data_IF_976539597833
#
_entry.id   IF_976539597833
#
_cell.length_a   1.000
_cell.length_b   1.000
_cell.length_c   1.000
_cell.angle_alpha   90.00
_cell.angle_beta   90.00
_cell.angle_gamma   90.00
#
_symmetry.space_group_name_H-M   'P 1'
#
loop_
_entity.id
_entity.type
_entity.pdbx_description
1 polymer ?
#
# COMPACT_ATOMS: atom_id res chain seq x y z
N UNK A 1 -4.30 -17.79 -18.79
CA UNK A 1 -3.56 -17.54 -17.49
C UNK A 1 -4.54 -16.16 -16.69
N UNK A 2 -5.25 -16.79 -15.17
CA UNK A 2 -5.74 -15.77 -14.75
C UNK A 2 -4.90 -14.55 -14.18
N UNK A 3 -5.37 -13.43 -14.94
CA UNK A 3 -4.15 -12.10 -14.52
C UNK A 3 -4.50 -11.72 -13.23
N UNK A 4 -3.11 -11.97 -11.98
CA UNK A 4 -3.60 -12.63 -10.76
C UNK A 4 -3.72 -10.67 -10.32
N UNK A 5 -3.45 -10.55 -8.94
CA UNK A 5 -3.33 -8.68 -8.66
C UNK A 5 -2.26 -8.70 -8.75
N UNK A 6 -0.51 -9.57 -8.89
CA UNK A 6 0.72 -8.93 -9.02
C UNK A 6 1.09 -8.71 -10.22
N UNK A 7 -0.26 -9.41 -11.84
CA UNK A 7 -0.15 -9.42 -12.97
C UNK A 7 -0.66 -7.82 -13.42
N UNK A 8 -1.57 -7.48 -12.38
CA UNK A 8 -1.95 -6.02 -12.97
C UNK A 8 -1.25 -5.21 -12.15
N UNK A 9 -0.67 -5.25 -11.13
CA UNK A 9 0.00 -4.32 -10.27
C UNK A 9 1.52 -4.34 -11.35
N UNK A 10 1.56 -5.30 -11.77
CA UNK A 10 2.95 -5.24 -13.09
C UNK A 10 3.03 -4.55 -13.79
N UNK A 11 1.78 -4.42 -14.55
CA UNK A 11 1.00 -3.65 -15.94
C UNK A 11 0.95 -2.57 -15.73
N UNK A 12 0.25 -2.15 -14.30
CA UNK A 12 -0.07 -0.59 -14.35
C UNK A 12 1.38 -0.13 -13.82
N UNK A 13 1.64 -0.30 -12.66
CA UNK A 13 2.27 0.42 -11.61
C UNK A 13 4.19 0.24 -12.08
N UNK A 14 4.53 -0.86 -13.03
CA UNK A 14 6.27 -1.15 -13.40
C UNK A 14 6.62 0.33 -14.72
N UNK A 15 4.91 1.03 -14.63
CA UNK A 15 5.50 1.95 -15.81
C UNK A 15 6.23 3.23 -15.58
N UNK A 16 6.49 3.42 -14.25
CA UNK A 16 7.13 4.83 -14.22
C UNK A 16 8.67 3.93 -13.51
N UNK A 17 9.18 3.84 -14.16
CA UNK A 17 10.98 3.36 -14.17
C UNK A 17 11.70 4.53 -13.63
N UNK A 18 11.09 5.53 -13.31
CA UNK A 18 12.07 6.48 -12.87
C UNK A 18 12.31 6.09 -11.23
N UNK A 19 13.43 5.22 -11.07
CA UNK A 19 14.06 5.63 -9.71
C UNK A 19 14.12 6.61 -9.04
N UNK A 20 13.68 7.29 -8.00
CA UNK A 20 13.84 8.19 -7.63
C UNK A 20 14.92 8.10 -6.37
N UNK A 21 15.89 8.61 -6.01
CA UNK A 21 17.30 8.41 -5.38
C UNK A 21 17.30 8.60 -4.23
N UNK A 22 16.01 8.93 -3.46
CA UNK A 22 15.37 8.67 -2.01
C UNK A 22 14.35 7.47 -1.74
N UNK A 23 14.01 6.87 -2.82
CA UNK A 23 13.36 5.55 -2.24
C UNK A 23 14.56 4.74 -2.64
N UNK A 24 14.63 4.10 -1.16
CA UNK A 24 15.51 2.71 -0.98
C UNK A 24 14.77 1.49 -1.43
N UNK A 25 13.40 1.77 -1.21
CA UNK A 25 12.85 -0.13 -1.40
C UNK A 25 11.62 0.42 -2.07
N UNK A 26 11.51 -0.25 -3.10
CA UNK A 26 10.31 0.33 -4.48
C UNK A 26 9.16 -0.90 -4.52
N UNK A 27 8.37 -1.09 -5.72
CA UNK A 27 7.52 -1.68 -5.89
C UNK A 27 7.75 -3.26 -5.79
N UNK A 28 6.87 -3.91 -5.02
CA UNK A 28 7.49 -5.39 -4.79
C UNK A 28 7.46 -5.98 -3.27
N UNK A 29 7.17 -5.14 -2.39
CA UNK A 29 7.49 -4.76 -1.04
C UNK A 29 6.17 -4.57 -0.37
N UNK A 30 5.83 -4.88 0.77
CA UNK A 30 5.14 -4.38 1.53
C UNK A 30 4.35 -2.68 2.03
N UNK A 31 5.70 -2.42 1.48
CA UNK A 31 6.08 -0.90 2.49
C UNK A 31 6.98 -0.25 1.10
N UNK A 32 6.78 1.09 1.22
CA UNK A 32 7.71 1.77 0.41
C UNK A 32 8.87 2.16 1.50
N UNK A 33 9.81 2.13 1.29
CA UNK A 33 11.32 2.97 1.90
C UNK A 33 11.71 4.33 1.37
N UNK A 34 11.79 4.81 2.10
CA UNK A 34 11.98 6.48 1.82
C UNK A 34 13.66 6.85 3.18
N UNK A 35 14.70 7.18 2.16
CA UNK A 35 15.93 7.87 2.84
C UNK A 35 15.43 9.51 3.12
N UNK A 36 15.19 9.93 4.13
CA UNK A 36 15.07 11.24 4.60
C UNK A 36 15.93 11.65 5.37
N UNK A 37 16.51 12.92 5.25
CA UNK A 37 17.59 13.45 6.15
C UNK A 37 17.81 13.01 8.06
N UNK A 38 18.82 12.93 7.81
CA UNK A 38 19.27 12.40 9.98
C UNK A 38 19.26 11.21 9.80
N UNK A 39 19.88 10.46 8.63
CA UNK A 39 19.80 8.61 8.55
C UNK A 39 18.40 8.05 9.12
N UNK A 40 17.78 8.77 8.96
CA UNK A 40 16.35 7.83 9.39
C UNK A 40 15.98 7.31 7.84
N UNK A 41 14.83 6.29 8.10
CA UNK A 41 13.83 5.73 6.97
C UNK A 41 12.56 5.84 7.51
N UNK A 42 11.93 6.04 6.29
CA UNK A 42 10.54 6.65 6.04
C UNK A 42 10.02 5.35 5.52
N UNK A 43 9.09 4.72 6.09
CA UNK A 43 7.58 3.56 6.29
C UNK A 43 6.75 4.47 5.31
N UNK A 44 5.79 4.03 4.00
CA UNK A 44 4.62 4.24 3.50
C UNK A 44 4.22 3.23 3.18
N UNK A 45 3.02 3.15 3.76
CA UNK A 45 1.77 1.95 3.15
C UNK A 45 0.24 2.54 3.15
N UNK A 46 -0.02 1.56 1.58
CA UNK A 46 -1.20 2.28 1.89
C UNK A 46 -2.55 1.58 1.40
N UNK A 47 -3.60 1.26 1.95
CA UNK A 47 -4.24 -0.07 1.97
C UNK A 47 -5.65 1.10 1.64
N UNK A 48 -6.46 -0.09 0.73
CA UNK A 48 -8.04 0.60 0.13
C UNK A 48 -8.94 -0.79 0.72
N UNK A 49 -9.55 -0.12 1.22
CA UNK A 49 -11.07 -0.89 2.14
C UNK A 49 -12.23 -0.38 1.67
N UNK A 50 -12.92 -1.61 1.13
CA UNK A 50 -14.46 -1.77 0.19
C UNK A 50 -15.27 -2.35 1.09
N UNK A 51 -16.03 -1.75 1.21
CA UNK A 51 -17.74 -1.86 2.20
C UNK A 51 -18.43 -3.16 1.35
N UNK A 52 -18.69 -4.10 2.13
CA UNK A 52 -19.16 -5.20 1.92
C UNK A 52 -18.36 -6.66 1.68
N UNK A 53 -16.82 -5.72 2.05
CA UNK A 53 -15.92 -6.87 1.83
C UNK A 53 -15.03 -6.94 3.47
N UNK A 54 -14.56 -5.73 3.41
CA UNK A 54 -13.48 -5.08 4.38
C UNK A 54 -14.24 -4.85 5.39
N UNK A 55 -15.26 -4.35 5.30
CA UNK A 55 -16.61 -3.76 6.24
C UNK A 55 -17.71 -4.04 6.01
N UNK A 56 -18.97 -4.54 7.21
CA UNK A 56 -20.07 -4.17 6.77
C UNK A 56 -20.82 -2.90 6.28
N UNK A 57 -21.38 -2.77 5.26
CA UNK A 57 -22.08 -1.74 4.72
C UNK A 57 -22.86 -0.86 5.79
N UNK A 58 -23.54 -1.69 6.81
CA UNK A 58 -24.15 -0.97 7.99
C UNK A 58 -23.68 -0.54 9.37
N UNK A 59 -22.20 -0.96 9.37
CA UNK A 59 -20.93 -0.96 10.75
C UNK A 59 -21.58 0.64 10.89
N UNK A 60 -21.52 0.89 12.17
CA UNK A 60 -21.43 2.27 12.89
C UNK A 60 -19.96 3.05 12.60
N UNK A 61 -19.79 4.31 12.10
CA UNK A 61 -18.38 4.66 11.34
C UNK A 61 -17.17 5.09 12.23
N UNK A 62 -17.42 5.08 14.27
CA UNK A 62 -16.22 4.98 14.55
C UNK A 62 -15.65 3.43 15.19
N UNK A 63 -16.00 2.48 14.52
CA UNK A 63 -16.17 0.87 14.33
C UNK A 63 -15.17 0.54 13.04
N UNK A 64 -15.50 1.00 12.13
CA UNK A 64 -14.88 1.04 10.65
C UNK A 64 -13.43 1.45 10.67
N UNK A 65 -13.46 2.69 11.70
CA UNK A 65 -11.99 3.30 11.03
C UNK A 65 -10.95 2.59 12.08
N UNK A 66 -11.19 1.68 13.01
CA UNK A 66 -10.30 0.78 14.00
C UNK A 66 -10.08 -0.51 13.08
N UNK A 67 -10.35 -1.08 11.86
CA UNK A 67 -9.67 -2.12 11.02
C UNK A 67 -8.77 -1.49 10.09
N UNK A 68 -8.10 -0.78 9.64
CA UNK A 68 -6.43 -0.61 8.68
C UNK A 68 -5.55 -0.42 9.66
N UNK A 69 -5.00 -0.26 10.99
CA UNK A 69 -4.11 0.07 11.67
C UNK A 69 -3.73 -0.91 12.50
N UNK A 70 -4.77 -2.08 12.43
CA UNK A 70 -4.51 -3.69 13.01
C UNK A 70 -3.48 -4.60 12.22
N UNK A 71 -3.19 -4.33 11.05
CA UNK A 71 -2.22 -4.72 10.24
C UNK A 71 -1.21 -5.15 9.56
N UNK A 72 -0.73 -3.70 9.79
CA UNK A 72 0.67 -3.76 9.86
C UNK A 72 1.72 -3.49 10.82
#
# INVERSE_FOLDING_TARGET
>A
MACGEFDLIARYFDRFKSVRRDVQLGIGDDCALLTVPEKQLLAISTDTLVSGIHFLADIDPPISAIKPWRLI
#
